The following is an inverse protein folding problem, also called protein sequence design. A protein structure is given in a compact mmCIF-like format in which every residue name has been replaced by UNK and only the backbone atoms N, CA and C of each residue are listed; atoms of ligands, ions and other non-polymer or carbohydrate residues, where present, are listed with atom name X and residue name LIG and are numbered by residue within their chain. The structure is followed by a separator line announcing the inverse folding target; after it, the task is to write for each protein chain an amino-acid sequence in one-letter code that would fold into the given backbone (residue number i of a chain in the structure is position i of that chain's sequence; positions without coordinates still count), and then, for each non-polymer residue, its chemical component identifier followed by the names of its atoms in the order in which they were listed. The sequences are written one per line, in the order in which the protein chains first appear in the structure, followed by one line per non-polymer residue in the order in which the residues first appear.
data_IF_329621698936
#
_entry.id   IF_329621698936
#
_cell.length_a   1.000
_cell.length_b   1.000
_cell.length_c   1.000
_cell.angle_alpha   90.00
_cell.angle_beta   90.00
_cell.angle_gamma   90.00
#
_symmetry.space_group_name_H-M   'P 1'
#
loop_
_entity.id
_entity.type
_entity.pdbx_description
1 polymer ?
#
# COMPACT_ATOMS: atom_id res chain seq x y z
N UNK A 1 4.28 0.45 -24.25
CA UNK A 1 3.06 -0.35 -24.21
C UNK A 1 2.70 -1.54 -22.36
N UNK A 2 2.60 -0.63 -21.47
CA UNK A 2 2.46 -1.66 -20.20
C UNK A 2 1.47 -2.52 -20.12
N UNK A 3 1.91 -3.85 -20.57
CA UNK A 3 0.53 -4.71 -20.67
C UNK A 3 0.01 -4.99 -19.11
N UNK A 4 -0.61 -4.81 -18.74
CA UNK A 4 -1.51 -5.22 -17.42
C UNK A 4 -1.82 -6.56 -17.67
N UNK A 5 -1.72 -7.83 -17.26
CA UNK A 5 -2.92 -8.68 -17.90
C UNK A 5 -3.54 -9.23 -16.23
N UNK A 6 -5.12 -8.81 -16.81
CA UNK A 6 -5.88 -9.51 -15.55
C UNK A 6 -6.16 -8.00 -15.13
N UNK A 7 -7.48 -8.04 -13.86
CA UNK A 7 -8.28 -7.27 -13.16
C UNK A 7 -7.32 -7.28 -11.80
N UNK A 8 -6.28 -7.44 -11.56
CA UNK A 8 -5.45 -7.83 -10.39
C UNK A 8 -4.87 -6.37 -9.84
N UNK A 9 -4.05 -5.46 -10.55
CA UNK A 9 -3.56 -4.38 -10.79
C UNK A 9 -4.54 -3.47 -10.17
N UNK A 10 -5.95 -3.83 -10.53
CA UNK A 10 -7.53 -2.71 -10.46
C UNK A 10 -7.43 -2.88 -8.86
N UNK A 11 -7.81 -4.16 -8.60
CA UNK A 11 -8.17 -4.45 -7.15
C UNK A 11 -7.15 -4.42 -6.06
N UNK A 12 -5.68 -4.33 -6.50
CA UNK A 12 -4.61 -3.98 -5.39
C UNK A 12 -4.87 -2.68 -4.92
N UNK A 13 -4.54 -1.84 -6.17
CA UNK A 13 -4.51 -0.17 -6.16
C UNK A 13 -6.15 -0.05 -5.50
N UNK A 14 -7.28 -0.30 -5.36
CA UNK A 14 -8.51 0.03 -5.11
C UNK A 14 -8.70 -0.55 -3.51
N UNK A 15 -8.33 -1.43 -3.18
CA UNK A 15 -7.82 -1.79 -1.38
C UNK A 15 -6.93 -0.82 -0.93
N UNK A 16 -5.43 -0.54 -2.14
CA UNK A 16 -4.33 0.27 -1.25
C UNK A 16 -5.07 1.83 -0.87
N UNK A 17 -5.54 2.30 -2.01
CA UNK A 17 -5.91 3.55 -2.24
C UNK A 17 -7.32 4.02 -1.21
N UNK A 18 -8.23 3.25 -1.32
CA UNK A 18 -9.59 3.04 -0.59
C UNK A 18 -9.16 2.66 0.86
N UNK A 19 -8.39 1.98 1.09
CA UNK A 19 -8.19 1.74 2.86
C UNK A 19 -7.24 2.79 3.13
N UNK A 20 -5.85 3.39 2.52
CA UNK A 20 -5.90 4.65 3.34
C UNK A 20 -6.63 5.69 2.90
N UNK A 21 -7.60 6.25 2.27
CA UNK A 21 -8.73 7.30 2.18
C UNK A 21 -9.37 6.84 3.37
N UNK A 22 -9.91 5.80 3.27
CA UNK A 22 -11.06 5.91 4.66
C UNK A 22 -10.60 5.83 6.04
N UNK A 23 -9.05 5.17 6.36
CA UNK A 23 -8.64 5.70 7.56
C UNK A 23 -8.34 7.30 7.97
N UNK A 24 -7.91 8.04 6.25
CA UNK A 24 -7.55 9.50 6.46
C UNK A 24 -8.51 10.28 7.20
N UNK A 25 -9.69 9.65 6.60
CA UNK A 25 -11.12 10.15 7.14
C UNK A 25 -11.99 9.94 8.52
N UNK A 26 -11.17 9.00 8.95
CA UNK A 26 -12.24 8.95 10.32
C UNK A 26 -11.75 9.98 11.08
N UNK A 27 -12.69 10.65 11.85
CA UNK A 27 -12.79 11.70 12.77
C UNK A 27 -11.67 11.71 13.97
N UNK A 28 -11.77 10.53 14.64
CA UNK A 28 -10.77 10.20 15.38
C UNK A 28 -8.83 10.47 15.13
N UNK A 29 -8.82 10.49 13.62
CA UNK A 29 -7.57 10.61 13.68
C UNK A 29 -7.31 11.85 13.03
N UNK A 30 -8.05 12.49 12.12
CA UNK A 30 -7.93 13.50 12.19
C UNK A 30 -8.09 14.76 13.21
N UNK A 31 -8.43 14.38 14.53
CA UNK A 31 -8.54 15.16 15.81
C UNK A 31 -6.56 14.84 16.71
N UNK A 32 -6.06 14.21 16.14
CA UNK A 32 -4.67 13.61 16.40
C UNK A 32 -3.57 14.62 16.21
N UNK A 33 -2.44 14.77 16.81
CA UNK A 33 -1.58 15.27 16.31
C UNK A 33 -0.80 14.77 14.90
N UNK A 34 0.35 15.42 14.52
CA UNK A 34 0.71 15.21 13.22
C UNK A 34 1.30 13.38 13.39
N UNK A 35 2.44 13.93 14.72
CA UNK A 35 3.00 12.26 14.79
C UNK A 35 1.94 10.95 14.77
N UNK A 36 0.85 11.01 15.64
CA UNK A 36 0.24 10.01 15.73
C UNK A 36 -0.29 9.54 14.37
N UNK A 37 -0.77 10.82 13.39
CA UNK A 37 -1.19 10.38 12.19
C UNK A 37 -0.21 9.39 11.81
N UNK A 38 1.09 9.57 11.25
CA UNK A 38 1.89 9.98 10.93
C UNK A 38 2.16 8.04 10.99
N UNK A 39 2.44 7.77 12.70
CA UNK A 39 1.95 6.41 13.13
C UNK A 39 0.88 5.84 12.33
N UNK A 40 -0.59 6.59 12.22
CA UNK A 40 -1.41 5.47 12.05
C UNK A 40 -1.16 5.02 10.69
N UNK A 41 -0.60 6.34 9.41
CA UNK A 41 -0.52 6.33 8.39
C UNK A 41 0.40 4.81 7.87
N UNK A 42 2.02 4.87 8.73
CA UNK A 42 2.58 4.10 9.04
C UNK A 42 2.42 2.14 9.01
N UNK A 43 1.32 1.93 10.30
CA UNK A 43 0.76 1.03 10.64
C UNK A 43 0.04 0.38 9.14
N UNK A 44 -0.91 1.26 9.13
CA UNK A 44 -2.02 1.23 7.93
C UNK A 44 -1.17 0.79 6.85
N UNK A 45 -0.48 1.71 6.14
CA UNK A 45 0.57 0.86 4.76
C UNK A 45 0.77 -0.33 5.12
N UNK A 46 1.69 -0.79 6.32
CA UNK A 46 2.27 -2.05 6.75
C UNK A 46 1.02 -2.92 6.31
N UNK A 47 -0.51 -2.91 7.20
CA UNK A 47 -1.49 -3.38 7.00
C UNK A 47 -1.95 -3.74 5.90
N UNK A 48 -2.45 -2.53 4.79
CA UNK A 48 -3.06 -2.71 3.30
C UNK A 48 -1.92 -3.22 2.35
N UNK A 49 -0.87 -3.08 2.94
CA UNK A 49 0.18 -4.22 2.21
C UNK A 49 0.15 -5.10 2.04
N UNK A 50 0.09 -5.83 3.02
CA UNK A 50 -0.04 -7.48 3.30
C UNK A 50 -0.88 -8.11 3.26
N UNK A 51 -2.08 -6.74 3.28
CA UNK A 51 -3.61 -7.93 2.72
C UNK A 51 -3.00 -7.86 1.31
N UNK A 52 -2.86 -6.84 0.36
CA UNK A 52 -2.83 -6.92 -1.05
C UNK A 52 -1.63 -7.97 -1.45
N UNK A 53 -0.63 -7.73 -0.72
CA UNK A 53 0.18 -8.76 -1.19
C UNK A 53 -0.34 -10.63 -1.28
N UNK A 54 -0.95 -10.60 0.07
CA UNK A 54 -2.05 -11.99 0.07
C UNK A 54 -2.99 -12.06 -0.98
N UNK A 55 -3.17 -11.18 -1.66
CA UNK A 55 -4.71 -10.98 -2.31
C UNK A 55 -3.79 -11.69 -3.72
N UNK A 56 -2.94 -10.62 -4.30
CA UNK A 56 -1.92 -10.83 -5.39
C UNK A 56 -1.57 -12.29 -5.43
N UNK A 57 -1.08 -12.95 -4.55
CA UNK A 57 -0.63 -14.06 -3.91
C UNK A 57 -1.80 -15.18 -4.49
N UNK A 58 -2.91 -14.82 -4.12
CA UNK A 58 -3.93 -15.53 -4.18
C UNK A 58 -4.90 -15.49 -5.90
N UNK A 59 -4.90 -14.70 -6.14
CA UNK A 59 -4.92 -14.29 -7.74
C UNK A 59 -4.51 -14.95 -8.51
N UNK A 60 -2.80 -15.16 -7.93
CA UNK A 60 -1.88 -16.04 -8.91
C UNK A 60 -1.99 -17.13 -8.63
N UNK A 61 -2.75 -18.11 -7.88
CA UNK A 61 -2.67 -19.29 -6.68
C UNK A 61 -2.64 -20.58 -7.95
N UNK A 62 -3.10 -20.32 -9.07
CA UNK A 62 -3.47 -21.85 -9.99
C UNK A 62 -2.99 -20.76 -11.73
N UNK A 63 -1.75 -20.10 -11.35
CA UNK A 63 -0.97 -19.99 -12.24
C UNK A 63 -0.76 -18.23 -12.46
N UNK A 64 0.27 -17.54 -13.51
CA UNK A 64 0.55 -16.37 -13.44
C UNK A 64 -1.05 -15.67 -14.58
N UNK A 65 -2.09 -15.18 -13.42
CA UNK A 65 -2.92 -14.84 -14.25
C UNK A 65 -3.17 -13.28 -13.98
N UNK A 66 -2.70 -12.67 -13.19
CA UNK A 66 -2.07 -11.40 -13.17
C UNK A 66 -0.83 -10.88 -13.00
N UNK A 67 -0.49 -10.11 -14.05
CA UNK A 67 1.30 -9.02 -14.26
C UNK A 67 0.93 -7.99 -14.48
N UNK A 68 1.86 -7.26 -14.16
CA UNK A 68 2.23 -6.10 -14.82
C UNK A 68 3.49 -5.88 -15.05
N UNK A 69 3.52 -5.18 -16.84
CA UNK A 69 4.96 -5.44 -17.39
C UNK A 69 5.92 -6.30 -17.45
N UNK A 70 5.19 -7.72 -17.52
CA UNK A 70 5.73 -9.48 -17.52
C UNK A 70 5.81 -9.78 -15.89
N UNK A 71 5.49 -8.72 -15.16
CA UNK A 71 6.08 -9.40 -13.33
C UNK A 71 5.13 -10.01 -12.92
N UNK A 72 5.11 -11.16 -12.18
CA UNK A 72 3.93 -11.50 -11.25
C UNK A 72 3.76 -10.11 -10.10
N UNK A 73 2.02 -10.12 -10.02
CA UNK A 73 1.22 -9.15 -9.64
C UNK A 73 1.66 -9.03 -8.42
N UNK A 74 1.97 -10.15 -7.23
CA UNK A 74 2.48 -9.68 -6.00
C UNK A 74 4.01 -9.54 -6.22
N UNK A 75 5.27 -9.82 -6.65
CA UNK A 75 5.91 -9.20 -6.47
C UNK A 75 6.25 -7.43 -7.02
N UNK A 76 5.26 -7.27 -7.71
CA UNK A 76 4.99 -5.53 -8.36
C UNK A 76 4.87 -5.13 -6.83
N UNK A 77 3.16 -5.58 -6.27
CA UNK A 77 2.94 -5.08 -5.12
C UNK A 77 4.01 -4.87 -4.25
N UNK A 78 4.64 -5.76 -3.69
CA UNK A 78 6.05 -5.80 -2.98
C UNK A 78 6.98 -4.72 -2.90
N UNK A 79 7.06 -4.48 -4.64
CA UNK A 79 7.98 -3.72 -4.60
C UNK A 79 7.77 -1.83 -4.59
N UNK A 80 6.32 -1.82 -4.82
CA UNK A 80 5.55 -0.58 -4.18
C UNK A 80 5.86 -0.43 -3.13
N UNK A 81 5.13 -1.53 -2.51
CA UNK A 81 4.73 -1.32 -0.95
C UNK A 81 6.05 -0.47 -0.39
N UNK A 82 7.54 -1.75 -0.53
CA UNK A 82 8.62 -1.01 0.12
C UNK A 82 9.29 0.31 -0.72
N UNK A 83 8.62 0.65 -1.57
CA UNK A 83 9.05 2.41 -2.33
C UNK A 83 8.06 3.25 -1.36
N UNK A 84 6.58 2.98 -1.12
CA UNK A 84 6.11 3.84 -0.77
C UNK A 84 6.77 3.56 0.73
N UNK A 85 6.56 2.34 2.00
CA UNK A 85 7.28 2.25 3.15
C UNK A 85 8.64 3.33 2.97
N UNK A 86 9.55 3.81 2.16
CA UNK A 86 10.66 4.36 2.41
C UNK A 86 10.40 5.55 2.33
N UNK A 87 8.86 6.22 1.78
CA UNK A 87 8.74 7.51 1.77
C UNK A 87 7.96 7.80 3.21
N UNK A 88 7.13 6.79 3.56
CA UNK A 88 6.90 7.06 4.90
C UNK A 88 7.79 7.40 5.89
N UNK A 89 8.44 6.64 6.16
CA UNK A 89 10.04 6.27 6.99
C UNK A 89 10.35 7.93 7.15
N UNK A 90 10.44 8.60 5.77
CA UNK A 90 11.22 9.67 5.73
C UNK A 90 10.27 10.70 6.49
N UNK A 91 8.78 10.68 6.24
CA UNK A 91 7.59 11.78 7.02
C UNK A 91 8.03 11.15 8.85
N UNK A 92 8.30 10.12 8.90
CA UNK A 92 8.55 9.64 10.43
C UNK A 92 9.69 10.65 10.94
N UNK A 93 10.74 10.31 10.11
CA UNK A 93 12.21 10.95 10.42
C UNK A 93 11.88 12.76 10.58
N UNK A 94 11.22 12.66 9.62
CA UNK A 94 11.11 14.54 9.78
C UNK A 94 9.97 15.14 11.22
N UNK A 95 9.06 14.37 11.32
CA UNK A 95 8.17 14.77 12.54
C UNK A 95 8.78 14.64 13.78
N UNK A 96 9.41 13.59 13.73
CA UNK A 96 10.12 13.28 15.26
C UNK A 96 11.77 13.84 15.75
N UNK A 97 12.71 13.74 14.39
CA UNK A 97 13.59 14.45 14.65
C UNK A 97 14.18 15.92 13.88
N UNK A 98 13.42 16.55 13.34
CA UNK A 98 13.43 17.95 12.44
C UNK A 98 12.26 18.71 12.60
N UNK A 99 11.52 18.02 13.70
CA UNK A 99 9.96 19.29 14.27
C UNK A 99 10.27 18.95 15.83
#
# INVERSE_FOLDING_TARGET
MIYGQGLGLFYVTVIYIGGMSLISKLPFIDSQSGRVQIIVILISHIILSSINYFLARFLNRNGVKHSVAGLRLEKVVIFLSLLLLFVIVLMVYGEFFKG
#
